data_IF_862967368350
#
_entry.id   IF_862967368350
#
_cell.length_a   1.000
_cell.length_b   1.000
_cell.length_c   1.000
_cell.angle_alpha   90.00
_cell.angle_beta   90.00
_cell.angle_gamma   90.00
#
_symmetry.space_group_name_H-M   'P 1'
#
loop_
_entity.id
_entity.type
_entity.pdbx_description
1 polymer ?
#
# COMPACT_ATOMS: atom_id res chain seq x y z
N UNK A 1 -22.64 -24.58 11.80
CA UNK A 1 -21.48 -23.87 12.92
C UNK A 1 -20.26 -23.84 11.74
N UNK A 2 -19.84 -22.31 11.29
CA UNK A 2 -18.82 -22.33 10.30
C UNK A 2 -17.46 -22.70 10.59
N UNK A 3 -16.66 -23.51 9.74
CA UNK A 3 -15.88 -24.64 10.23
C UNK A 3 -14.16 -23.73 10.27
N UNK A 4 -14.02 -22.85 10.06
CA UNK A 4 -12.80 -21.60 9.64
C UNK A 4 -13.10 -20.75 10.26
N UNK A 5 -12.90 -20.69 11.71
CA UNK A 5 -12.52 -19.71 12.48
C UNK A 5 -10.68 -19.13 13.41
N UNK A 6 -10.54 -20.17 12.25
CA UNK A 6 -8.88 -19.72 12.41
C UNK A 6 -7.52 -19.88 11.30
N UNK A 7 -6.94 -18.70 11.13
CA UNK A 7 -6.02 -18.64 10.10
C UNK A 7 -4.91 -19.06 10.35
N UNK A 8 -4.16 -19.99 9.72
CA UNK A 8 -2.41 -20.45 10.25
C UNK A 8 -1.62 -19.85 9.11
N UNK A 9 -0.72 -19.60 9.31
CA UNK A 9 0.26 -18.55 8.31
C UNK A 9 1.65 -18.90 8.36
N UNK A 10 2.44 -18.40 7.37
CA UNK A 10 3.59 -19.30 7.83
C UNK A 10 4.66 -17.79 7.78
N UNK A 11 5.13 -17.50 9.04
CA UNK A 11 5.74 -16.07 8.99
C UNK A 11 7.15 -15.89 9.10
N UNK A 12 7.79 -15.30 8.91
CA UNK A 12 9.08 -14.89 9.47
C UNK A 12 9.16 -13.94 10.31
N UNK A 13 9.93 -14.24 11.50
CA UNK A 13 9.96 -13.01 12.65
C UNK A 13 11.05 -12.17 12.26
N UNK A 14 11.01 -10.96 12.78
CA UNK A 14 12.06 -9.63 12.83
C UNK A 14 12.36 -8.79 13.56
N UNK A 15 13.13 -8.95 14.40
CA UNK A 15 13.65 -8.25 15.31
C UNK A 15 14.24 -6.43 14.86
N UNK A 16 13.12 -5.09 14.89
CA UNK A 16 13.71 -4.30 14.95
C UNK A 16 14.01 -3.90 16.56
N UNK A 17 14.54 -2.22 16.21
CA UNK A 17 14.45 -1.22 17.63
C UNK A 17 12.95 -1.00 18.04
N UNK A 18 12.15 -0.74 16.82
CA UNK A 18 10.44 -0.73 17.13
C UNK A 18 9.81 -1.60 17.82
N UNK A 19 10.41 -3.16 17.94
CA UNK A 19 10.13 -3.81 18.46
C UNK A 19 9.62 -5.32 17.50
N UNK A 20 8.96 -6.60 17.94
CA UNK A 20 9.15 -7.36 16.82
C UNK A 20 8.39 -7.28 16.14
N UNK A 21 8.34 -8.07 14.82
CA UNK A 21 6.80 -8.05 13.99
C UNK A 21 7.24 -9.78 13.43
N UNK A 22 6.13 -10.30 12.30
CA UNK A 22 5.82 -11.39 11.65
C UNK A 22 6.01 -10.59 10.11
N UNK A 23 6.61 -11.33 9.24
CA UNK A 23 6.43 -10.65 7.91
C UNK A 23 5.86 -11.98 7.11
N UNK A 24 4.70 -12.07 6.16
CA UNK A 24 4.30 -13.15 5.87
C UNK A 24 3.99 -12.97 3.95
N UNK A 25 3.42 -13.87 3.63
CA UNK A 25 2.71 -13.63 2.29
C UNK A 25 1.29 -14.61 2.48
N UNK A 26 0.19 -13.70 1.95
CA UNK A 26 -1.24 -13.71 2.46
C UNK A 26 -1.98 -14.18 1.22
N UNK A 27 -3.22 -14.69 0.94
CA UNK A 27 -3.98 -14.51 -0.32
C UNK A 27 -4.76 -12.64 0.02
N UNK A 28 -5.32 -11.90 -0.79
CA UNK A 28 -5.98 -11.15 -0.82
C UNK A 28 -7.56 -11.27 0.10
N UNK A 29 -7.76 -12.94 -0.62
CA UNK A 29 -9.11 -12.91 0.01
C UNK A 29 -8.67 -13.26 1.86
N UNK A 30 -8.39 -13.77 1.93
CA UNK A 30 -7.64 -14.18 3.62
C UNK A 30 -8.21 -12.94 4.27
N UNK A 31 -6.94 -12.27 3.00
CA UNK A 31 -6.45 -10.83 4.46
C UNK A 31 -7.89 -10.11 4.16
N UNK A 32 -8.39 -9.76 3.12
CA UNK A 32 -10.34 -9.16 3.11
C UNK A 32 -10.88 -9.72 4.67
N UNK A 33 -10.98 -11.42 4.40
CA UNK A 33 -11.65 -11.71 5.37
C UNK A 33 -11.38 -11.87 7.06
N UNK A 34 -9.93 -11.34 7.21
CA UNK A 34 -9.70 -11.43 8.67
C UNK A 34 -9.68 -9.56 8.93
N UNK A 35 -9.49 -8.61 8.16
CA UNK A 35 -8.75 -7.38 8.12
C UNK A 35 -10.12 -6.78 8.05
N UNK A 36 -10.07 -5.55 9.23
CA UNK A 36 -11.09 -3.99 9.18
C UNK A 36 -10.27 -3.11 9.17
N UNK A 37 -10.56 -2.53 8.30
CA UNK A 37 -9.96 -0.86 7.92
C UNK A 37 -11.15 -0.22 8.58
N UNK A 38 -11.11 0.86 9.35
CA UNK A 38 -12.38 1.06 10.08
C UNK A 38 -12.96 2.65 9.80
N UNK A 39 -13.18 1.90 8.04
CA UNK A 39 -13.96 2.32 7.06
C UNK A 39 -15.33 3.17 7.11
N UNK A 40 -16.21 2.58 8.28
CA UNK A 40 -17.79 2.94 7.92
C UNK A 40 -18.35 2.96 9.10
N UNK A 41 -17.29 2.63 10.24
CA UNK A 41 -17.97 2.94 11.91
C UNK A 41 -18.40 4.24 11.90
N UNK A 42 -18.71 5.26 11.65
CA UNK A 42 -19.10 6.29 12.48
C UNK A 42 -19.85 6.31 14.01
N UNK A 43 -19.37 5.90 14.82
CA UNK A 43 -20.02 5.88 16.37
C UNK A 43 -18.61 6.31 17.23
N UNK A 44 -18.50 7.64 17.78
CA UNK A 44 -18.25 8.30 18.80
C UNK A 44 -16.87 7.74 19.54
N UNK A 45 -16.46 7.11 19.12
CA UNK A 45 -14.65 6.90 19.59
C UNK A 45 -13.46 7.47 18.98
N UNK A 46 -13.82 8.89 18.62
CA UNK A 46 -13.04 9.23 17.69
C UNK A 46 -11.60 9.98 17.93
N UNK A 47 -11.17 9.25 19.06
CA UNK A 47 -9.62 9.55 19.62
C UNK A 47 -8.48 9.39 17.95
N UNK A 48 -8.88 8.74 17.41
CA UNK A 48 -7.78 8.27 16.40
C UNK A 48 -7.58 9.37 14.77
N UNK A 49 -9.27 9.94 15.23
CA UNK A 49 -9.03 11.06 13.75
C UNK A 49 -8.82 12.03 14.48
N UNK A 50 -9.04 12.32 16.17
CA UNK A 50 -7.91 13.66 16.25
C UNK A 50 -6.54 13.15 16.29
N UNK A 51 -5.88 12.41 16.09
CA UNK A 51 -4.52 11.76 16.39
C UNK A 51 -4.36 11.70 14.49
N UNK A 52 -5.16 12.02 13.55
CA UNK A 52 -5.24 12.10 12.11
C UNK A 52 -4.43 10.52 11.52
N UNK A 53 -4.41 9.61 12.18
CA UNK A 53 -3.86 8.35 12.11
C UNK A 53 -4.47 7.68 10.54
N UNK A 54 -6.03 7.99 9.98
CA UNK A 54 -6.49 7.48 9.17
C UNK A 54 -6.62 8.70 8.13
N UNK A 55 -6.46 8.21 6.98
CA UNK A 55 -6.80 8.71 5.83
C UNK A 55 -8.48 8.30 4.95
N UNK A 56 -9.39 9.20 4.65
CA UNK A 56 -10.21 9.27 3.78
C UNK A 56 -10.06 8.13 2.34
N UNK A 57 -10.55 7.12 2.52
CA UNK A 57 -10.27 6.16 1.41
C UNK A 57 -10.93 7.16 0.03
N UNK A 58 -10.35 6.96 -0.86
CA UNK A 58 -10.31 7.87 -2.31
C UNK A 58 -10.74 7.07 -3.24
N UNK A 59 -11.88 7.47 -3.39
CA UNK A 59 -12.70 6.18 -4.70
C UNK A 59 -12.05 6.63 -5.98
N UNK A 60 -11.21 7.65 -6.39
CA UNK A 60 -10.41 7.44 -7.58
C UNK A 60 -9.50 6.87 -7.60
N UNK A 61 -8.87 7.20 -6.71
CA UNK A 61 -7.23 5.78 -6.27
C UNK A 61 -7.54 4.38 -6.34
N UNK A 62 -9.20 4.16 -5.33
CA UNK A 62 -9.73 2.74 -5.66
C UNK A 62 -9.56 1.86 -6.97
N UNK A 63 -10.63 3.26 -8.22
CA UNK A 63 -10.67 2.40 -9.21
C UNK A 63 -9.12 2.39 -10.18
N UNK A 64 -8.35 3.09 -9.77
CA UNK A 64 -7.00 2.96 -10.90
C UNK A 64 -6.45 1.83 -10.14
N UNK A 65 -6.54 1.71 -8.89
CA UNK A 65 -5.95 0.52 -8.29
C UNK A 65 -6.00 -0.80 -8.69
N UNK A 66 -8.22 -0.81 -8.85
CA UNK A 66 -8.74 -1.60 -9.52
C UNK A 66 -8.17 -2.29 -11.32
N UNK A 67 -8.16 -1.01 -11.50
CA UNK A 67 -7.85 -1.15 -13.11
C UNK A 67 -6.48 -1.93 -13.33
N UNK A 68 -5.58 -1.53 -12.10
CA UNK A 68 -4.20 -1.83 -12.32
C UNK A 68 -4.17 -3.38 -11.92
N UNK A 69 -4.89 -3.46 -10.91
CA UNK A 69 -4.84 -5.16 -10.43
C UNK A 69 -5.09 -6.08 -11.69
N UNK A 70 -6.60 -5.69 -12.73
CA UNK A 70 -6.94 -6.22 -13.78
C UNK A 70 -5.64 -6.23 -14.83
N UNK A 71 -4.40 -5.63 -14.68
CA UNK A 71 -3.01 -5.56 -15.59
C UNK A 71 -2.51 -7.00 -15.51
N UNK A 72 -1.95 -7.46 -17.09
CA UNK A 72 -0.57 -8.51 -16.53
C UNK A 72 0.38 -7.80 -15.97
N UNK A 73 0.32 -6.91 -15.72
CA UNK A 73 1.82 -6.55 -14.66
C UNK A 73 1.31 -6.06 -13.54
N UNK A 74 0.77 -6.58 -12.76
CA UNK A 74 0.28 -6.44 -11.93
C UNK A 74 1.37 -6.67 -10.06
N UNK A 75 1.89 -5.93 -9.65
CA UNK A 75 3.00 -6.12 -8.56
C UNK A 75 2.56 -5.31 -7.36
N UNK A 76 2.18 -5.61 -5.81
CA UNK A 76 2.86 -4.64 -4.98
C UNK A 76 3.84 -5.44 -4.02
N UNK A 77 5.58 -5.02 -4.38
CA UNK A 77 5.86 -5.24 -3.33
C UNK A 77 6.24 -4.47 -2.18
N UNK A 78 5.20 -3.92 -1.98
CA UNK A 78 5.49 -3.07 -0.71
C UNK A 78 4.39 -3.72 0.39
N UNK A 79 4.77 -3.53 1.55
CA UNK A 79 4.55 -4.49 2.49
C UNK A 79 2.72 -4.04 2.64
N UNK A 80 1.82 -4.31 3.49
CA UNK A 80 0.70 -3.78 4.19
C UNK A 80 0.94 -4.17 5.28
N UNK A 81 0.46 -2.86 6.31
CA UNK A 81 0.88 -3.11 7.97
C UNK A 81 -0.39 -3.46 8.47
N UNK A 82 -0.51 -4.88 9.44
CA UNK A 82 -1.16 -5.17 10.21
C UNK A 82 -1.07 -4.60 11.92
N UNK A 83 -1.97 -4.43 12.35
CA UNK A 83 -1.64 -4.57 13.87
C UNK A 83 -3.05 -5.67 14.07
N UNK A 84 -2.15 -6.48 14.92
CA UNK A 84 -3.35 -7.80 15.79
C UNK A 84 -3.18 -7.28 17.26
N UNK A 85 -4.30 -8.11 17.53
CA UNK A 85 -4.44 -8.12 19.33
C UNK A 85 -3.81 -9.05 19.70
N UNK A 86 -2.80 -9.34 20.86
CA UNK A 86 -2.32 -10.19 21.45
C UNK A 86 -3.39 -11.11 21.93
N UNK A 87 -4.36 -11.13 22.09
CA UNK A 87 -5.37 -12.63 22.41
C UNK A 87 -5.95 -13.45 21.37
N UNK A 88 -5.77 -12.31 19.71
CA UNK A 88 -6.47 -12.94 18.90
C UNK A 88 -4.80 -13.74 17.74
N UNK A 89 -3.52 -13.92 18.69
CA UNK A 89 -2.58 -14.40 17.69
C UNK A 89 -1.52 -14.91 18.86
N UNK A 90 -1.42 -16.55 18.22
CA UNK A 90 -0.56 -17.20 19.11
C UNK A 90 0.88 -18.33 17.76
N UNK A 91 1.78 -17.89 18.36
CA UNK A 91 2.96 -18.31 17.45
C UNK A 91 3.68 -19.43 18.10
N UNK A 92 4.22 -20.01 17.22
CA UNK A 92 4.84 -21.11 16.97
C UNK A 92 6.52 -21.08 16.93
N UNK A 93 7.49 -21.28 17.22
CA UNK A 93 8.45 -21.10 17.30
C UNK A 93 9.38 -21.81 16.27
N UNK A 94 8.84 -23.26 16.32
CA UNK A 94 9.03 -24.70 16.58
C UNK A 94 8.73 -24.71 14.82
N UNK A 95 7.43 -24.10 14.27
CA UNK A 95 6.96 -24.89 13.09
C UNK A 95 6.88 -23.53 12.09
N UNK A 96 7.11 -22.06 13.01
CA UNK A 96 7.29 -20.82 12.21
C UNK A 96 5.62 -20.39 11.90
N UNK A 97 5.14 -20.54 12.57
CA UNK A 97 3.27 -21.33 12.48
C UNK A 97 2.74 -19.45 13.02
N UNK A 98 2.33 -18.90 12.29
CA UNK A 98 1.13 -17.76 13.35
C UNK A 98 -0.33 -18.41 12.94
N UNK A 99 -1.38 -18.32 14.45
CA UNK A 99 -2.31 -18.85 14.19
C UNK A 99 -3.29 -17.74 14.56
N UNK A 100 -4.02 -17.24 13.65
CA UNK A 100 -5.08 -15.99 13.82
C UNK A 100 -6.25 -16.41 14.36
N UNK A 101 -7.19 -16.74 15.57
CA UNK A 101 -8.18 -16.66 15.85
C UNK A 101 -8.99 -15.94 16.54
N UNK A 102 -10.55 -15.47 16.76
CA UNK A 102 -11.41 -14.69 17.34
C UNK A 102 -11.51 -14.94 19.36
N UNK A 103 -11.14 -13.61 19.51
CA UNK A 103 -11.63 -13.87 21.10
C UNK A 103 -12.81 -14.01 21.55
N UNK A 104 -13.53 -14.51 22.37
CA UNK A 104 -14.24 -14.65 23.02
C UNK A 104 -14.04 -14.36 24.50
N UNK A 105 -14.92 -12.75 24.75
CA UNK A 105 -14.96 -12.71 26.24
C UNK A 105 -16.02 -12.88 27.13
N UNK A 106 -15.50 -13.71 28.04
CA UNK A 106 -16.59 -14.26 29.16
C UNK A 106 -17.46 -13.30 29.63
N UNK A 107 -18.61 -13.78 30.07
CA UNK A 107 -19.55 -12.36 30.31
C UNK A 107 -19.39 -11.65 31.82
N UNK A 108 -18.60 -12.64 32.47
CA UNK A 108 -17.82 -11.77 33.74
C UNK A 108 -16.46 -10.62 33.57
N UNK A 109 -15.60 -10.91 32.44
CA UNK A 109 -14.88 -9.81 31.89
C UNK A 109 -15.27 -8.42 31.36
N UNK A 110 -15.45 -7.33 31.49
CA UNK A 110 -15.83 -6.07 30.86
C UNK A 110 -15.17 -5.86 29.84
N UNK A 111 -14.37 -7.10 28.93
CA UNK A 111 -13.64 -7.10 27.66
C UNK A 111 -14.61 -7.52 26.79
N UNK A 112 -14.43 -6.26 25.41
CA UNK A 112 -15.11 -6.76 24.54
C UNK A 112 -14.56 -8.21 23.40
N UNK A 113 -15.57 -8.59 22.60
CA UNK A 113 -15.12 -10.07 21.92
C UNK A 113 -14.89 -9.58 20.57
N UNK A 114 -14.00 -10.19 20.16
CA UNK A 114 -13.10 -9.75 18.92
C UNK A 114 -13.44 -11.09 17.97
N UNK A 115 -14.60 -10.45 16.74
CA UNK A 115 -14.87 -11.29 15.69
C UNK A 115 -13.74 -11.81 14.47
N UNK A 116 -14.01 -12.49 14.23
CA UNK A 116 -12.78 -13.35 13.09
C UNK A 116 -12.26 -12.13 11.96
N UNK A 117 -13.65 -11.20 11.32
CA UNK A 117 -13.46 -10.04 10.47
C UNK A 117 -12.94 -8.89 11.46
N UNK A 118 -12.64 -9.26 12.29
CA UNK A 118 -12.13 -7.74 12.87
C UNK A 118 -10.76 -8.27 14.00
N UNK A 119 -9.92 -9.17 13.71
CA UNK A 119 -8.56 -9.79 14.01
C UNK A 119 -8.00 -8.83 13.64
N UNK A 120 -7.52 -8.34 12.23
CA UNK A 120 -6.16 -7.50 11.93
C UNK A 120 -6.95 -5.98 11.81
N UNK A 121 -6.26 -4.95 12.59
CA UNK A 121 -6.93 -3.22 11.94
C UNK A 121 -5.47 -3.26 11.01
N UNK A 122 -5.79 -2.07 9.71
CA UNK A 122 -4.62 -1.97 8.95
C UNK A 122 -4.29 -0.92 9.38
N UNK A 123 -3.18 -0.53 8.98
CA UNK A 123 -2.50 0.74 9.47
C UNK A 123 -2.06 1.45 7.90
N UNK A 124 -1.77 0.65 7.66
CA UNK A 124 -1.30 1.27 5.86
C UNK A 124 -1.12 -0.22 5.01
N UNK A 125 -2.11 0.68 3.77
CA UNK A 125 -2.21 -0.15 2.46
C UNK A 125 -3.68 -0.14 2.04
N UNK A 126 -4.77 0.54 3.20
CA UNK A 126 -6.17 -0.03 3.20
C UNK A 126 -6.75 0.46 1.87
N UNK A 127 -6.31 1.68 0.91
CA UNK A 127 -6.55 1.87 -0.59
C UNK A 127 -5.88 0.66 -1.74
N UNK A 128 -4.97 -0.35 -0.91
CA UNK A 128 -4.90 -1.56 -1.85
C UNK A 128 -5.60 -2.90 -1.75
N UNK A 129 -6.33 -3.44 -0.32
CA UNK A 129 -7.10 -3.59 0.24
C UNK A 129 -8.34 -3.59 -0.42
N UNK A 130 -8.65 -2.50 -0.66
CA UNK A 130 -10.16 -2.14 -1.22
C UNK A 130 -9.87 -2.01 -2.69
N UNK A 131 -9.04 -2.39 -3.42
CA UNK A 131 -8.81 -2.66 -4.89
C UNK A 131 -9.60 -4.01 -4.87
N UNK A 132 -9.21 -4.75 -4.15
CA UNK A 132 -9.91 -5.93 -4.51
C UNK A 132 -11.37 -6.17 -3.91
N UNK A 133 -11.73 -5.44 -3.48
CA UNK A 133 -13.48 -5.48 -2.62
C UNK A 133 -13.99 -4.48 -4.04
N UNK A 134 -15.64 -5.52 -4.28
CA UNK A 134 -16.53 -4.66 -4.98
C UNK A 134 -17.41 -3.21 -4.06
N UNK A 135 -17.84 -2.69 -4.59
CA UNK A 135 -18.91 -1.76 -4.34
C UNK A 135 -19.46 -1.90 -3.29
N UNK A 136 -19.63 -3.67 -3.03
CA UNK A 136 -20.59 -3.96 -2.01
C UNK A 136 -19.75 -4.93 -0.76
N UNK A 137 -18.29 -3.82 -0.43
CA UNK A 137 -17.17 -4.87 -0.23
C UNK A 137 -17.39 -6.67 0.22
N UNK A 138 -17.70 -6.55 -1.39
CA UNK A 138 -17.54 -8.57 -1.30
C UNK A 138 -15.89 -8.63 -1.85
N UNK A 139 -15.52 -9.47 -1.72
CA UNK A 139 -14.19 -9.45 -2.58
C UNK A 139 -14.52 -10.04 -4.24
N UNK A 140 -14.14 -9.38 -4.83
CA UNK A 140 -14.23 -9.33 -6.47
C UNK A 140 -13.38 -9.45 -7.48
N UNK A 141 -11.92 -10.11 -6.70
CA UNK A 141 -10.87 -10.38 -8.06
C UNK A 141 -10.74 -11.63 -8.25
N UNK A 142 -11.25 -12.04 -9.44
CA UNK A 142 -11.01 -13.24 -10.31
C UNK A 142 -9.80 -14.72 -9.52
N UNK A 143 -10.28 -15.20 -9.15
CA UNK A 143 -9.04 -16.45 -8.93
C UNK A 143 -8.24 -17.07 -9.99
N UNK A 144 -8.60 -16.85 -10.87
CA UNK A 144 -7.20 -17.36 -11.51
C UNK A 144 -6.05 -17.44 -11.74
N UNK A 145 -5.26 -16.15 -10.84
CA UNK A 145 -4.06 -15.60 -10.66
C UNK A 145 -3.83 -16.02 -9.24
N UNK A 146 -2.93 -16.07 -9.21
CA UNK A 146 -1.45 -15.93 -8.19
C UNK A 146 -1.60 -15.04 -7.41
N UNK A 147 -1.72 -14.46 -6.62
CA UNK A 147 -1.80 -13.19 -6.33
C UNK A 147 -1.80 -13.13 -5.10
N UNK A 148 -0.22 -12.89 -4.26
CA UNK A 148 -0.08 -13.02 -2.68
C UNK A 148 0.24 -11.53 -2.30
N UNK A 149 -0.08 -10.94 -1.52
CA UNK A 149 0.17 -9.50 -0.30
C UNK A 149 1.38 -9.86 0.06
N UNK A 150 2.49 -9.30 0.28
CA UNK A 150 2.92 -8.62 1.62
C UNK A 150 2.65 -8.62 2.43
N UNK A 151 3.06 -8.75 3.81
CA UNK A 151 2.20 -8.64 4.64
C UNK A 151 2.93 -8.89 6.37
N UNK A 152 3.04 -7.06 6.64
CA UNK A 152 3.85 -6.81 8.20
C UNK A 152 3.12 -7.11 9.26
N UNK A 153 2.86 -8.30 9.84
CA UNK A 153 1.93 -8.63 11.19
C UNK A 153 2.42 -8.33 12.63
N UNK A 154 2.18 -6.84 12.92
CA UNK A 154 2.52 -6.38 14.80
C UNK A 154 1.13 -7.14 15.55
N UNK A 155 2.08 -7.80 16.64
CA UNK A 155 0.86 -8.32 17.57
C UNK A 155 1.44 -7.76 18.39
N UNK A 156 0.20 -7.68 19.33
CA UNK A 156 -0.16 -6.19 20.66
C UNK A 156 0.94 -5.57 20.91
N UNK A 157 0.78 -4.00 19.58
CA UNK A 157 1.42 -3.14 19.49
C UNK A 157 0.14 -2.12 20.62
N UNK A 158 0.94 -1.38 21.20
CA UNK A 158 -0.18 -0.32 21.65
C UNK A 158 -0.56 0.51 20.40
N UNK A 159 -1.83 1.63 20.83
CA UNK A 159 -2.35 2.57 20.04
C UNK A 159 -1.33 4.01 19.77
N UNK A 160 -0.20 3.78 20.82
CA UNK A 160 0.77 5.19 20.25
C UNK A 160 1.88 4.64 19.60
N UNK A 161 2.43 3.42 19.55
CA UNK A 161 2.84 2.62 18.91
C UNK A 161 2.75 2.49 17.12
N UNK A 162 1.21 2.18 17.55
CA UNK A 162 0.65 2.28 15.99
C UNK A 162 0.40 3.58 15.20
N UNK A 163 -0.02 4.59 15.82
CA UNK A 163 0.38 6.01 15.35
C UNK A 163 1.60 6.25 14.79
N UNK A 164 2.68 6.31 15.42
CA UNK A 164 4.50 5.94 15.36
C UNK A 164 4.83 5.24 13.83
N UNK A 165 4.38 4.60 13.96
CA UNK A 165 4.46 3.32 12.91
C UNK A 165 3.79 4.21 11.54
N UNK A 166 2.80 4.35 11.54
CA UNK A 166 1.75 5.23 10.60
C UNK A 166 2.45 5.99 10.01
N UNK A 167 2.86 7.32 10.91
CA UNK A 167 3.33 8.53 10.69
C UNK A 167 4.39 8.33 10.01
N UNK A 168 5.74 7.44 10.64
CA UNK A 168 7.03 6.75 9.97
C UNK A 168 7.03 6.51 8.39
N UNK A 169 5.77 5.83 8.75
CA UNK A 169 5.99 5.16 6.90
C UNK A 169 5.56 6.13 5.89
N UNK A 170 4.23 6.76 6.59
CA UNK A 170 4.06 7.92 5.72
C UNK A 170 4.70 9.63 5.35
N UNK A 171 5.80 9.55 6.28
CA UNK A 171 6.07 10.44 6.35
C UNK A 171 7.59 10.30 5.46
N UNK A 172 8.10 9.12 5.62
CA UNK A 172 9.47 8.67 4.79
C UNK A 172 9.12 8.42 3.27
N UNK A 173 8.05 8.41 2.94
CA UNK A 173 7.31 8.23 1.32
C UNK A 173 7.69 9.65 0.73
N UNK A 174 8.74 9.89 0.19
CA UNK A 174 9.03 11.00 -0.70
C UNK A 174 8.25 10.53 -1.94
N UNK A 175 7.60 11.51 -2.27
CA UNK A 175 7.09 11.33 -3.54
C UNK A 175 7.98 11.41 -5.07
N UNK A 176 8.30 10.19 -5.68
CA UNK A 176 9.14 10.03 -6.58
C UNK A 176 8.75 11.25 -7.55
N UNK A 177 9.82 12.06 -8.40
CA UNK A 177 9.49 13.15 -9.52
C UNK A 177 9.41 12.65 -10.37
N UNK A 178 7.72 12.82 -11.13
CA UNK A 178 7.20 12.53 -11.84
C UNK A 178 7.94 12.55 -13.94
N UNK A 179 9.36 13.01 -13.73
CA UNK A 179 10.05 13.49 -14.52
C UNK A 179 10.49 12.17 -14.56
N UNK A 180 11.45 11.98 -13.46
CA UNK A 180 11.97 10.53 -13.80
C UNK A 180 11.32 9.28 -13.83
N UNK A 181 9.97 9.27 -13.58
CA UNK A 181 8.77 7.96 -13.75
C UNK A 181 9.30 8.13 -15.26
N UNK A 182 8.77 9.31 -16.11
CA UNK A 182 8.73 8.98 -17.57
C UNK A 182 10.21 8.55 -18.34
N UNK A 183 11.27 9.44 -17.52
CA UNK A 183 12.48 8.51 -18.24
C UNK A 183 12.55 7.03 -18.02
N UNK A 184 12.25 6.52 -16.74
CA UNK A 184 12.25 5.40 -16.70
C UNK A 184 11.49 4.29 -17.46
N UNK A 185 9.68 4.96 -18.24
CA UNK A 185 9.39 4.21 -18.99
C UNK A 185 10.23 4.12 -20.51
N UNK A 186 11.35 4.48 -20.75
CA UNK A 186 12.43 4.49 -21.50
C UNK A 186 12.88 2.96 -21.48
N UNK A 187 13.15 2.39 -20.22
CA UNK A 187 13.80 0.80 -20.06
C UNK A 187 12.66 0.22 -20.21
N UNK A 188 11.32 0.35 -19.97
CA UNK A 188 10.30 -0.88 -19.71
C UNK A 188 10.33 -1.47 -21.50
N UNK A 189 9.63 -2.77 -21.19
CA UNK A 189 10.00 -3.65 -22.99
C UNK A 189 8.19 -2.76 -23.64
N UNK A 190 7.46 -2.50 -23.07
CA UNK A 190 5.85 -2.41 -23.16
C UNK A 190 5.58 -1.31 -23.74
N UNK A 191 4.91 -1.07 -24.81
CA UNK A 191 4.84 0.61 -25.43
C UNK A 191 3.71 1.00 -24.80
N UNK A 192 3.54 1.80 -23.91
CA UNK A 192 2.42 2.72 -23.25
C UNK A 192 2.67 4.56 -24.30
N UNK A 193 1.26 5.01 -24.46
CA UNK A 193 1.08 6.09 -24.90
C UNK A 193 2.24 7.20 -24.12
N UNK A 194 2.44 6.74 -23.13
CA UNK A 194 3.90 7.71 -22.31
C UNK A 194 4.79 7.73 -22.78
N UNK A 195 5.64 6.51 -23.28
CA UNK A 195 6.30 5.87 -23.90
C UNK A 195 6.63 6.60 -25.13
N UNK A 196 5.29 6.05 -26.19
CA UNK A 196 5.55 6.96 -27.26
C UNK A 196 5.92 8.93 -27.59
N UNK A 197 5.25 9.03 -26.45
CA UNK A 197 5.19 10.98 -26.33
C UNK A 197 6.92 11.39 -25.87
N UNK A 198 7.48 10.10 -24.87
CA UNK A 198 8.47 10.34 -24.44
C UNK A 198 9.77 10.11 -25.76
N UNK A 199 9.68 9.12 -26.54
CA UNK A 199 10.19 9.56 -27.27
C UNK A 199 10.49 10.43 -28.74
N UNK A 200 9.06 10.96 -28.59
CA UNK A 200 9.04 12.14 -29.46
C UNK A 200 9.96 12.85 -28.83
N UNK A 201 9.77 13.51 -28.20
CA UNK A 201 10.29 14.59 -27.26
C UNK A 201 11.88 14.35 -27.09
N UNK A 202 12.07 12.82 -26.74
CA UNK A 202 13.76 12.85 -27.02
C UNK A 202 14.37 13.02 -28.17
N UNK A 203 13.38 12.45 -29.78
CA UNK A 203 13.69 12.69 -31.16
C UNK A 203 13.50 14.33 -31.44
N UNK A 204 12.78 15.14 -30.43
CA UNK A 204 12.71 16.56 -30.82
C UNK A 204 13.81 17.38 -30.16
N UNK A 205 14.31 16.81 -29.02
CA UNK A 205 15.81 17.23 -28.53
C UNK A 205 16.54 17.25 -29.15
N UNK A 206 17.14 15.95 -29.39
CA UNK A 206 18.12 15.61 -30.13
C UNK A 206 18.26 15.94 -31.85
N UNK A 207 17.06 16.32 -32.41
CA UNK A 207 17.65 16.55 -33.60
C UNK A 207 18.10 18.11 -33.96
N UNK A 208 18.94 18.65 -33.93
CA UNK A 208 19.63 19.91 -34.72
C UNK A 208 18.36 20.78 -35.16
N UNK A 209 18.08 20.33 -36.37
CA UNK A 209 17.14 21.08 -36.98
C UNK A 209 15.32 21.07 -36.72
N UNK A 210 15.30 20.46 -35.05
CA UNK A 210 14.18 20.62 -34.79
C UNK A 210 13.87 22.17 -34.31
N UNK A 211 13.10 22.97 -33.85
CA UNK A 211 13.06 24.07 -32.92
C UNK A 211 12.68 24.16 -31.41
N UNK A 212 12.78 22.66 -31.03
CA UNK A 212 13.16 22.41 -29.70
C UNK A 212 14.49 21.66 -29.18
N UNK A 213 15.36 21.56 -30.13
CA UNK A 213 16.65 21.47 -29.77
C UNK A 213 17.32 22.33 -28.91
N UNK A 214 17.79 21.14 -27.55
CA UNK A 214 17.98 21.21 -26.19
C UNK A 214 17.18 22.41 -25.51
N UNK A 215 16.18 22.27 -25.63
CA UNK A 215 14.89 23.13 -25.35
C UNK A 215 13.87 22.26 -23.84
N UNK A 216 14.66 20.87 -24.07
CA UNK A 216 13.45 20.19 -23.41
C UNK A 216 14.23 19.69 -22.22
N UNK A 217 13.47 20.08 -20.90
CA UNK A 217 14.46 19.55 -19.56
C UNK A 217 13.81 18.00 -18.98
N UNK A 218 14.94 17.08 -19.29
CA UNK A 218 13.86 15.68 -18.70
C UNK A 218 13.65 15.49 -17.73
N UNK A 219 14.92 15.57 -16.59
CA UNK A 219 14.96 15.34 -15.02
C UNK A 219 14.77 15.68 -13.89
N UNK A 220 14.18 16.66 -14.31
CA UNK A 220 13.55 18.30 -13.73
C UNK A 220 14.60 19.08 -12.43
N UNK A 221 15.67 18.23 -12.23
CA UNK A 221 17.45 18.72 -11.83
C UNK A 221 17.99 19.57 -13.52
N UNK A 222 18.65 20.99 -12.93
CA UNK A 222 19.05 21.50 -13.95
C UNK A 222 20.85 20.47 -14.17
N UNK A 223 20.62 19.90 -15.24
CA UNK A 223 22.08 19.40 -15.44
C UNK A 223 22.99 20.43 -15.52
N UNK A 224 24.11 20.17 -14.88
CA UNK A 224 25.60 21.18 -14.49
C UNK A 224 25.99 21.45 -16.25
N UNK A 225 25.96 20.78 -16.91
CA UNK A 225 26.48 20.25 -18.49
C UNK A 225 25.85 21.13 -19.34
N UNK A 226 24.47 21.86 -19.02
CA UNK A 226 23.66 21.98 -19.95
C UNK A 226 23.32 24.12 -19.79
N UNK A 227 24.14 24.90 -20.35
CA UNK A 227 24.10 26.13 -20.11
C UNK A 227 22.77 26.44 -21.32
N UNK A 228 21.45 26.37 -20.43
CA UNK A 228 20.19 26.83 -21.27
C UNK A 228 20.35 28.47 -21.51
N UNK A 229 20.74 28.59 -23.34
CA UNK A 229 20.55 30.05 -23.75
C UNK A 229 19.27 30.34 -23.72
N UNK A 230 18.93 30.68 -22.68
CA UNK A 230 17.45 31.20 -22.40
C UNK A 230 17.36 32.53 -23.35
N UNK A 231 16.63 32.70 -24.56
CA UNK A 231 16.40 33.68 -25.14
C UNK A 231 15.46 34.93 -24.51
N UNK A 232 16.14 35.74 -23.44
CA UNK A 232 15.06 36.94 -23.13
C UNK A 232 13.61 37.26 -23.56
N UNK A 233 12.91 36.34 -23.02
CA UNK A 233 11.19 36.83 -22.93
C UNK A 233 11.18 37.88 -21.68
N UNK A 234 11.76 39.08 -22.31
CA UNK A 234 11.78 40.23 -21.45
C UNK A 234 10.73 41.08 -22.70
N UNK A 235 9.80 41.90 -22.50
CA UNK A 235 8.84 42.56 -21.83
C UNK A 235 8.08 41.87 -23.55
N UNK A 236 6.63 42.03 -23.69
CA UNK A 236 5.46 42.39 -23.77
C UNK A 236 4.62 41.87 -22.82
#
# INVERSE_FOLDING_TARGET
MPENSKIEINVLKAKQPIGEFFVASMKPNELVDISYADIRRIEERDIEKHLGIQRPLNKTRVKQIKEYIQGRDATFPTSIILAVDEKCAEYNEESQLLTLYPYVADEENSEESIDFKKIAKVLDGQHRIAGFLDDNDNYSFDIDRVFELNVSIFVGIDVSEQANIFATVNLAQTKVNKSLVYDLEELSKIRSPHKTCHFIAVALDADEKSPLHERIKRLGVATVSRQLSCPVWRQL
#
